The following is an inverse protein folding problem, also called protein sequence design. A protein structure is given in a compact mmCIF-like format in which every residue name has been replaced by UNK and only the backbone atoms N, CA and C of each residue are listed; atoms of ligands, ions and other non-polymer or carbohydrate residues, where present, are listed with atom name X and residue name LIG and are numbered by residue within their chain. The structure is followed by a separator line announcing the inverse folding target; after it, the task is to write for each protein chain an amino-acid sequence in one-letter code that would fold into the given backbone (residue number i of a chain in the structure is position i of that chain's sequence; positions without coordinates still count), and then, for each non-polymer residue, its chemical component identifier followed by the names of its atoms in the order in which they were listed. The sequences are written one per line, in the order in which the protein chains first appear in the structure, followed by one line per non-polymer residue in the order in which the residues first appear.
data_IF_988683705846
#
_entry.id   IF_988683705846
#
_cell.length_a   1.000
_cell.length_b   1.000
_cell.length_c   1.000
_cell.angle_alpha   90.00
_cell.angle_beta   90.00
_cell.angle_gamma   90.00
#
_symmetry.space_group_name_H-M   'P 1'
#
loop_
_entity.id
_entity.type
_entity.pdbx_description
1 polymer ?
#
# COMPACT_ATOMS: atom_id res chain seq x y z
N UNK A 1 -2.15 8.61 -19.79
CA UNK A 1 -2.31 6.70 -19.25
C UNK A 1 -0.90 6.92 -18.85
N UNK A 2 -0.61 6.77 -17.75
CA UNK A 2 0.24 7.37 -16.76
C UNK A 2 0.95 5.38 -17.42
N UNK A 3 2.37 5.20 -17.85
CA UNK A 3 2.84 4.19 -17.85
C UNK A 3 4.11 3.70 -16.99
N UNK A 4 3.61 2.92 -15.69
CA UNK A 4 4.37 3.02 -14.82
C UNK A 4 5.54 1.50 -15.48
N UNK A 5 6.93 2.29 -15.67
CA UNK A 5 8.32 1.34 -15.75
C UNK A 5 8.96 1.27 -14.52
N UNK A 6 9.57 -0.11 -14.31
CA UNK A 6 9.93 -0.64 -13.62
C UNK A 6 11.18 0.59 -12.63
N UNK A 7 11.14 0.69 -12.30
CA UNK A 7 12.21 1.78 -11.55
C UNK A 7 12.03 3.40 -11.31
N UNK A 8 10.79 4.03 -12.21
CA UNK A 8 10.02 5.00 -12.09
C UNK A 8 9.22 5.30 -10.30
N UNK A 9 9.87 6.09 -10.24
CA UNK A 9 8.85 6.32 -8.51
C UNK A 9 8.24 7.61 -9.22
N UNK A 10 6.48 7.75 -8.94
CA UNK A 10 6.08 9.07 -9.47
C UNK A 10 6.24 9.60 -8.36
N UNK A 11 6.54 11.02 -8.85
CA UNK A 11 6.62 12.17 -7.69
C UNK A 11 5.02 12.60 -7.97
N UNK A 12 4.86 12.28 -6.84
CA UNK A 12 2.88 12.59 -6.23
C UNK A 12 2.97 14.45 -6.01
N UNK A 13 4.42 14.87 -6.11
CA UNK A 13 4.41 16.10 -6.03
C UNK A 13 3.90 17.28 -6.69
N UNK A 14 4.39 16.82 -8.28
CA UNK A 14 4.49 17.37 -9.38
C UNK A 14 3.12 16.67 -10.41
N UNK A 15 2.09 16.29 -9.85
CA UNK A 15 0.64 15.30 -10.55
C UNK A 15 -0.17 16.57 -10.60
N UNK A 16 -0.41 16.85 -12.19
CA UNK A 16 -1.79 17.20 -12.36
C UNK A 16 -2.93 16.88 -11.51
N UNK A 17 -4.09 17.71 -11.21
CA UNK A 17 -4.95 17.09 -10.98
C UNK A 17 -5.71 15.78 -11.57
N UNK A 18 -6.02 16.00 -12.79
CA UNK A 18 -6.21 14.48 -13.76
C UNK A 18 -5.18 13.11 -13.41
N UNK A 19 -4.56 13.83 -13.38
CA UNK A 19 -3.02 12.99 -12.86
C UNK A 19 -3.18 11.86 -11.67
N UNK A 20 -3.76 13.17 -10.89
CA UNK A 20 -4.22 13.14 -9.37
C UNK A 20 -5.25 11.92 -8.90
N UNK A 21 -5.81 12.02 -9.72
CA UNK A 21 -7.41 11.87 -9.45
C UNK A 21 -7.22 10.00 -10.04
N UNK A 22 -6.22 10.32 -11.13
CA UNK A 22 -6.22 8.60 -11.59
C UNK A 22 -5.50 7.85 -10.30
N UNK A 23 -3.76 8.41 -9.94
CA UNK A 23 -3.14 7.93 -9.16
C UNK A 23 -3.59 7.36 -7.59
N UNK A 24 -4.76 8.45 -7.62
CA UNK A 24 -5.70 8.06 -6.31
C UNK A 24 -6.58 6.87 -6.34
N UNK A 25 -6.97 6.59 -7.23
CA UNK A 25 -7.72 5.36 -7.80
C UNK A 25 -7.44 3.96 -7.32
N UNK A 26 -5.94 4.46 -8.10
CA UNK A 26 -4.84 3.29 -7.99
C UNK A 26 -4.53 3.14 -6.89
N UNK A 27 -4.11 4.28 -5.69
CA UNK A 27 -3.51 4.06 -4.05
C UNK A 27 -4.14 3.27 -2.93
N UNK A 28 -5.80 3.59 -3.34
CA UNK A 28 -6.94 2.98 -3.05
C UNK A 28 -7.19 1.39 -3.48
N UNK A 29 -6.53 1.11 -4.43
CA UNK A 29 -6.82 -0.24 -4.60
C UNK A 29 -5.63 -1.10 -4.14
N UNK A 30 -4.23 -0.15 -4.11
CA UNK A 30 -3.27 -0.74 -2.99
C UNK A 30 -3.16 -1.16 -2.06
N UNK A 31 -4.09 0.19 -1.50
CA UNK A 31 -4.05 -0.34 0.66
C UNK A 31 -5.21 -1.15 0.67
N UNK A 32 -6.37 -1.45 -0.36
CA UNK A 32 -7.32 -2.51 0.31
C UNK A 32 -6.19 -4.29 -0.16
N UNK A 33 -5.08 -4.02 -1.01
CA UNK A 33 -4.50 -5.50 -1.53
C UNK A 33 -3.52 -5.53 -0.38
N UNK A 34 -3.07 -4.40 0.20
CA UNK A 34 -2.11 -4.53 1.25
C UNK A 34 -2.96 -5.29 2.65
N UNK A 35 -4.17 -4.81 2.89
CA UNK A 35 -4.96 -5.23 3.96
C UNK A 35 -5.58 -6.70 3.65
N UNK A 36 -5.66 -7.24 2.71
CA UNK A 36 -6.21 -8.75 2.39
C UNK A 36 -4.60 -9.30 2.59
N UNK A 37 -3.17 -9.01 2.22
CA UNK A 37 -2.21 -9.42 2.39
C UNK A 37 -1.93 -9.65 4.07
N UNK A 38 -2.14 -8.45 4.68
CA UNK A 38 -1.95 -8.30 6.22
C UNK A 38 -2.87 -9.66 7.43
N UNK A 39 -4.58 -9.53 6.53
CA UNK A 39 -5.32 -10.53 7.45
C UNK A 39 -4.47 -12.24 6.84
N UNK A 40 -4.64 -12.05 5.68
CA UNK A 40 -4.15 -14.03 5.26
C UNK A 40 -2.23 -14.10 6.23
N UNK A 41 -1.43 -12.98 6.29
CA UNK A 41 -0.54 -13.16 6.63
C UNK A 41 -0.22 -13.24 8.25
N UNK A 42 -1.20 -12.31 9.01
CA UNK A 42 -1.35 -12.36 10.29
C UNK A 42 -1.77 -13.90 11.00
N UNK A 43 -2.77 -14.15 10.30
CA UNK A 43 -3.21 -15.81 10.84
C UNK A 43 -1.76 -16.51 11.23
N UNK A 44 -1.70 -17.13 10.19
CA UNK A 44 0.01 -17.63 9.65
C UNK A 44 1.28 -17.35 11.05
N UNK A 45 1.52 -16.03 11.04
CA UNK A 45 2.51 -15.31 12.35
C UNK A 45 2.11 -15.52 13.49
N UNK A 46 1.01 -16.03 13.82
CA UNK A 46 0.41 -16.21 15.44
C UNK A 46 0.01 -17.45 15.83
N UNK A 47 0.11 -17.95 14.46
CA UNK A 47 -0.39 -19.91 14.42
C UNK A 47 0.77 -20.82 14.96
N UNK A 48 0.54 -21.15 16.27
CA UNK A 48 1.42 -21.84 16.95
C UNK A 48 1.96 -23.43 16.39
N UNK A 49 1.09 -23.62 15.66
CA UNK A 49 0.75 -25.53 14.92
C UNK A 49 2.08 -24.93 13.43
N UNK A 50 2.42 -23.41 12.63
CA UNK A 50 3.47 -23.41 12.14
C UNK A 50 4.64 -23.40 12.46
N UNK A 51 5.42 -24.05 11.68
CA UNK A 51 6.72 -23.96 11.55
C UNK A 51 7.83 -22.43 12.09
N UNK A 52 8.84 -22.22 12.59
CA UNK A 52 9.42 -21.20 12.77
C UNK A 52 9.53 -20.04 11.57
N UNK A 53 10.17 -21.26 10.98
CA UNK A 53 10.09 -20.35 9.38
C UNK A 53 9.40 -19.59 8.74
N UNK A 54 8.08 -20.32 8.77
CA UNK A 54 6.85 -19.79 7.98
C UNK A 54 5.87 -18.73 8.64
N UNK A 55 6.72 -18.54 10.53
CA UNK A 55 5.93 -17.51 11.12
C UNK A 55 6.77 -16.32 10.97
N UNK A 56 7.97 -16.62 10.90
CA UNK A 56 9.09 -15.54 10.77
C UNK A 56 8.58 -14.67 9.32
N UNK A 57 9.17 -15.58 8.22
CA UNK A 57 8.27 -15.08 7.22
C UNK A 57 7.27 -14.26 7.11
N UNK A 58 6.03 -14.68 7.56
CA UNK A 58 4.59 -14.25 7.79
C UNK A 58 4.67 -12.68 8.50
N UNK A 59 5.05 -12.52 9.33
CA UNK A 59 5.93 -11.31 10.54
C UNK A 59 6.88 -10.61 9.64
N UNK A 60 7.47 -11.12 8.83
CA UNK A 60 7.53 -10.13 8.06
C UNK A 60 7.16 -9.18 7.11
N UNK A 61 6.18 -9.83 6.48
CA UNK A 61 5.40 -9.54 5.09
C UNK A 61 4.15 -8.86 6.58
N UNK A 62 3.38 -9.21 7.15
CA UNK A 62 3.19 -7.99 8.34
C UNK A 62 3.52 -6.63 8.60
N UNK A 63 4.67 -7.13 9.06
CA UNK A 63 5.36 -5.69 9.17
C UNK A 63 5.81 -4.61 7.99
N UNK A 64 6.34 -5.32 6.76
CA UNK A 64 5.97 -4.57 5.83
C UNK A 64 4.66 -3.80 5.29
N UNK A 65 3.14 -4.88 5.15
CA UNK A 65 2.57 -4.39 4.60
C UNK A 65 1.51 -3.27 5.89
N UNK A 66 1.73 -3.37 7.43
CA UNK A 66 1.59 -2.46 7.65
C UNK A 66 2.37 -1.03 7.44
N UNK A 67 3.70 -0.92 7.21
CA UNK A 67 4.19 0.42 6.65
C UNK A 67 3.84 0.85 5.82
N UNK A 68 3.23 -0.26 4.11
CA UNK A 68 3.34 0.32 3.33
C UNK A 68 1.68 0.98 3.17
N UNK A 69 0.50 0.47 4.01
CA UNK A 69 -0.70 0.75 4.67
C UNK A 69 -0.32 2.33 5.22
N UNK A 70 0.17 2.65 6.00
CA UNK A 70 0.76 3.95 6.74
C UNK A 70 1.39 4.58 5.54
N UNK A 71 2.38 4.16 4.56
CA UNK A 71 2.97 5.17 3.20
C UNK A 71 1.51 5.93 2.36
N UNK A 72 1.29 4.96 2.31
CA UNK A 72 -0.55 4.67 0.85
C UNK A 72 -1.13 5.80 1.22
N UNK A 73 -1.70 5.53 3.05
CA UNK A 73 -2.86 6.43 3.37
C UNK A 73 -2.55 7.88 3.19
N UNK A 74 -0.82 8.30 3.92
CA UNK A 74 -0.19 9.51 4.11
C UNK A 74 -0.53 10.27 2.67
N UNK A 75 -0.06 9.13 1.73
CA UNK A 75 -0.26 10.17 0.28
C UNK A 75 -1.52 10.67 -0.49
N UNK A 76 -2.34 9.41 -0.10
CA UNK A 76 -3.77 10.06 -0.47
C UNK A 76 -4.06 11.15 0.10
N UNK A 77 -4.27 10.92 1.95
CA UNK A 77 -4.74 11.89 2.42
C UNK A 77 -3.66 13.90 1.95
N UNK A 78 -2.42 13.12 1.39
CA UNK A 78 -1.88 14.67 0.98
C UNK A 78 -2.71 14.76 -0.39
N UNK A 79 -2.68 14.12 -1.49
CA UNK A 79 -3.04 14.37 -2.62
C UNK A 79 -4.95 14.88 -2.42
N UNK A 80 -5.56 13.91 -1.96
CA UNK A 80 -7.14 14.85 -1.18
C UNK A 80 -7.31 16.00 -0.89
N UNK A 81 -6.22 16.37 0.04
CA UNK A 81 -5.94 17.86 0.59
C UNK A 81 -5.45 19.07 -0.40
N UNK A 82 -4.42 18.45 -1.18
CA UNK A 82 -3.89 19.51 -2.14
C UNK A 82 -4.92 19.44 -2.76
N UNK A 83 -5.66 18.70 -3.88
CA UNK A 83 -6.65 18.48 -4.96
C UNK A 83 -7.94 19.01 -4.86
N UNK A 84 -8.29 18.69 -3.49
CA UNK A 84 -9.73 19.04 -3.12
C UNK A 84 -10.89 17.78 -3.52
N UNK A 85 -10.45 16.67 -3.20
CA UNK A 85 -10.76 15.35 -4.36
C UNK A 85 -11.31 14.26 -2.97
N UNK A 86 -12.08 14.42 -2.38
CA UNK A 86 -13.28 13.64 -1.24
C UNK A 86 -14.18 12.50 -1.62
#
# INVERSE_FOLDING_TARGET
MITFKKGNFLDETKLTREEAIIFLAFLKSELVRHEEHLERYYQVAVDEESSDIARITAQTVVIRNLDDIKHTQRTIDYLEEKFEVS
#
